data_IF_847509359086
#
_entry.id   IF_847509359086
#
_cell.length_a   1.000
_cell.length_b   1.000
_cell.length_c   1.000
_cell.angle_alpha   90.00
_cell.angle_beta   90.00
_cell.angle_gamma   90.00
#
_symmetry.space_group_name_H-M   'P 1'
#
loop_
_entity.id
_entity.type
_entity.pdbx_description
1 polymer ?
#
# COMPACT_ATOMS: atom_id res chain seq x y z
N UNK A 1 -8.54 9.43 -1.87
CA UNK A 1 -8.39 10.93 -2.39
C UNK A 1 -7.24 11.49 -1.56
N UNK A 2 -7.32 10.88 0.12
CA UNK A 2 -6.66 11.58 0.81
C UNK A 2 -5.14 11.50 0.87
N UNK A 3 -4.70 10.64 0.15
CA UNK A 3 -3.06 9.99 -0.28
C UNK A 3 -2.89 11.92 -1.29
N UNK A 4 -3.62 11.64 -2.19
CA UNK A 4 -3.65 12.67 -3.07
C UNK A 4 -3.41 14.19 -2.98
N UNK A 5 -4.38 14.37 -1.98
CA UNK A 5 -3.76 15.64 -0.59
C UNK A 5 -2.48 15.62 0.26
N UNK A 6 -2.13 14.47 0.48
CA UNK A 6 -0.77 14.54 1.42
C UNK A 6 0.03 14.88 0.19
N UNK A 7 0.30 13.97 -1.01
CA UNK A 7 1.36 14.17 -2.26
C UNK A 7 1.10 15.72 -2.62
N UNK A 8 0.13 16.19 -2.93
CA UNK A 8 0.17 17.60 -2.86
C UNK A 8 0.84 18.91 -2.08
N UNK A 9 0.25 18.52 -0.95
CA UNK A 9 1.12 19.20 0.23
C UNK A 9 2.89 19.01 0.41
N UNK A 10 3.14 17.81 0.01
CA UNK A 10 4.31 17.90 0.24
C UNK A 10 5.67 18.17 -0.97
N UNK A 11 4.74 17.99 -1.88
CA UNK A 11 5.20 18.69 -3.29
C UNK A 11 5.09 20.35 -3.38
N UNK A 12 4.18 20.78 -2.57
CA UNK A 12 3.97 22.25 -2.24
C UNK A 12 5.74 22.51 -1.11
N UNK A 13 5.31 21.85 -0.32
CA UNK A 13 7.07 21.99 0.50
C UNK A 13 8.25 22.11 0.44
N UNK A 14 8.38 20.69 -1.13
CA UNK A 14 9.19 20.34 -1.72
C UNK A 14 9.44 22.06 -2.39
N UNK A 15 8.78 22.40 -3.25
CA UNK A 15 8.86 23.58 -4.13
C UNK A 15 8.99 24.83 -3.17
N UNK A 16 8.76 25.21 -1.92
CA UNK A 16 9.05 25.94 -1.34
C UNK A 16 10.37 25.85 -0.76
N UNK A 17 11.27 24.24 -0.67
CA UNK A 17 12.13 24.31 -0.23
C UNK A 17 13.33 24.67 -1.03
N UNK A 18 13.43 23.62 -2.37
CA UNK A 18 14.34 24.23 -3.88
C UNK A 18 14.02 25.53 -4.24
N UNK A 19 13.17 26.61 -3.87
CA UNK A 19 13.11 27.83 -4.82
C UNK A 19 13.85 28.76 -3.60
N UNK A 20 14.02 28.41 -1.99
CA UNK A 20 14.53 29.42 -1.04
C UNK A 20 15.79 29.71 -1.78
N UNK A 21 16.85 28.63 -1.74
CA UNK A 21 18.32 29.36 -2.21
C UNK A 21 18.56 29.87 -3.91
N UNK A 22 17.40 29.56 -4.68
CA UNK A 22 17.44 30.63 -5.81
C UNK A 22 16.35 32.05 -5.53
N UNK A 23 16.18 32.20 -4.52
CA UNK A 23 16.07 33.25 -4.61
C UNK A 23 17.04 34.68 -4.99
N UNK A 24 16.45 35.51 -6.12
CA UNK A 24 17.04 36.31 -6.67
C UNK A 24 17.70 35.73 -8.26
N UNK A 25 17.81 34.64 -8.35
CA UNK A 25 18.25 33.92 -9.65
C UNK A 25 16.55 33.73 -10.56
N UNK A 26 15.74 33.64 -9.73
CA UNK A 26 15.05 33.60 -10.47
C UNK A 26 13.97 34.77 -10.21
N UNK A 27 13.18 35.19 -11.35
CA UNK A 27 12.38 36.59 -11.47
C UNK A 27 10.86 36.32 -10.01
N UNK A 28 10.44 35.00 -10.31
CA UNK A 28 9.44 34.48 -9.46
C UNK A 28 9.21 33.37 -8.96
N UNK A 29 8.78 32.77 -8.11
CA UNK A 29 8.34 32.03 -7.50
C UNK A 29 7.44 31.25 -8.29
N UNK A 30 7.61 29.55 -8.52
CA UNK A 30 6.45 28.62 -9.17
C UNK A 30 5.36 28.72 -8.43
N UNK A 31 3.58 29.45 -9.02
CA UNK A 31 2.71 29.23 -8.24
C UNK A 31 1.87 28.05 -8.43
N UNK A 32 2.03 27.70 -6.78
CA UNK A 32 1.22 26.57 -6.36
C UNK A 32 -0.57 27.88 -6.02
N UNK A 33 -1.42 26.94 -6.28
CA UNK A 33 -2.71 26.90 -5.99
C UNK A 33 -2.95 26.00 -4.45
N UNK A 34 -2.06 26.29 -3.78
CA UNK A 34 -1.97 25.56 -2.38
C UNK A 34 -3.74 26.07 -1.50
N UNK A 35 -3.96 27.31 -1.69
CA UNK A 35 -5.17 27.54 -0.81
C UNK A 35 -6.43 26.99 -1.71
N UNK A 36 -6.22 27.32 -3.39
CA UNK A 36 -7.53 26.75 -3.95
C UNK A 36 -7.90 25.05 -3.91
N UNK A 37 -6.48 24.48 -3.91
CA UNK A 37 -6.27 23.05 -4.09
C UNK A 37 -6.88 22.42 -2.47
N UNK A 38 -6.62 23.43 -1.60
CA UNK A 38 -7.04 23.12 -0.39
C UNK A 38 -8.55 23.03 0.01
N UNK A 39 -8.85 24.41 -0.60
CA UNK A 39 -10.07 24.48 -1.00
C UNK A 39 -11.19 23.27 -1.71
N UNK A 40 -10.76 22.86 -2.20
CA UNK A 40 -11.31 21.75 -3.56
C UNK A 40 -11.51 20.80 -2.95
N UNK A 41 -10.41 20.39 -2.31
CA UNK A 41 -9.86 18.98 -1.60
C UNK A 41 -11.17 19.13 -0.21
N UNK A 42 -11.19 19.66 0.63
CA UNK A 42 -11.63 20.41 1.74
C UNK A 42 -13.89 19.87 1.70
N UNK A 43 -13.89 20.62 0.10
CA UNK A 43 -15.51 20.78 -0.31
C UNK A 43 -15.75 19.16 -0.35
N UNK A 44 -15.15 18.60 -0.77
CA UNK A 44 -15.08 16.71 -1.28
C UNK A 44 -15.29 16.28 0.54
N UNK A 45 -14.25 16.11 1.43
CA UNK A 45 -13.50 15.60 2.21
C UNK A 45 -14.42 15.63 3.55
N UNK A 46 -14.93 16.79 3.50
CA UNK A 46 -16.06 17.25 4.38
C UNK A 46 -17.61 16.34 4.47
N UNK A 47 -18.02 16.17 3.35
CA UNK A 47 -19.16 15.05 2.95
C UNK A 47 -18.88 14.06 3.47
N UNK A 48 -19.98 13.44 4.53
CA UNK A 48 -20.22 12.74 4.74
C UNK A 48 -20.53 11.07 3.63
N UNK A 49 -21.11 11.70 2.54
CA UNK A 49 -20.78 10.38 1.25
C UNK A 49 -21.16 11.56 -0.19
N UNK A 50 -19.73 11.42 -0.49
CA UNK A 50 -19.50 12.27 -1.76
C UNK A 50 -20.10 11.26 -2.60
N UNK A 51 -20.86 11.31 -3.86
CA UNK A 51 -21.47 10.73 -4.79
C UNK A 51 -20.10 10.46 -5.96
N UNK A 52 -19.84 9.03 -6.42
CA UNK A 52 -19.28 9.10 -7.43
C UNK A 52 -18.49 9.97 -8.50
N UNK A 53 -19.62 10.90 -9.44
CA UNK A 53 -19.14 11.92 -10.00
C UNK A 53 -18.53 12.74 -9.22
N UNK A 54 -18.53 13.33 -8.09
CA UNK A 54 -17.64 14.11 -7.42
C UNK A 54 -16.27 13.44 -6.96
N UNK A 55 -16.05 12.22 -6.64
CA UNK A 55 -15.06 12.06 -6.18
C UNK A 55 -14.10 11.89 -7.38
N UNK A 56 -14.41 11.55 -8.63
CA UNK A 56 -13.69 11.51 -9.70
C UNK A 56 -13.27 12.64 -10.41
N UNK A 57 -14.43 14.10 -9.98
CA UNK A 57 -13.78 15.35 -10.41
C UNK A 57 -12.47 15.33 -9.17
N UNK A 58 -12.87 15.41 -8.33
CA UNK A 58 -11.69 15.62 -7.38
C UNK A 58 -10.07 15.43 -7.37
N UNK A 59 -10.30 14.03 -7.71
CA UNK A 59 -9.66 13.48 -7.93
C UNK A 59 -8.96 13.83 -9.31
N UNK A 60 -8.79 14.10 -10.38
CA UNK A 60 -8.85 14.85 -11.17
C UNK A 60 -7.98 16.57 -11.10
N UNK A 61 -9.15 16.72 -10.22
CA UNK A 61 -8.34 18.39 -9.84
C UNK A 61 -6.82 18.18 -9.00
N UNK A 62 -7.09 17.19 -8.14
CA UNK A 62 -5.77 16.85 -6.98
C UNK A 62 -4.44 16.06 -8.06
N UNK A 63 -5.21 15.22 -9.07
CA UNK A 63 -3.91 14.66 -10.25
C UNK A 63 -3.23 16.41 -10.65
N UNK A 64 -4.53 17.07 -11.25
CA UNK A 64 -3.52 18.08 -12.13
C UNK A 64 -2.76 19.29 -10.89
N UNK A 65 -3.20 19.02 -9.54
CA UNK A 65 -2.32 20.11 -8.86
C UNK A 65 -1.26 19.56 -8.67
N UNK A 66 -1.22 18.09 -8.66
CA UNK A 66 0.26 17.19 -8.39
C UNK A 66 1.10 17.24 -9.68
N UNK A 67 0.58 17.01 -10.92
CA UNK A 67 1.41 16.80 -12.16
C UNK A 67 2.08 18.41 -11.95
N UNK A 68 1.65 19.41 -11.80
CA UNK A 68 2.23 20.85 -11.89
C UNK A 68 3.19 21.25 -10.61
N UNK A 69 2.50 20.64 -9.80
CA UNK A 69 3.78 20.85 -8.89
C UNK A 69 5.11 19.88 -8.66
N UNK A 70 4.91 18.54 -10.02
CA UNK A 70 5.86 18.34 -10.05
C UNK A 70 6.67 18.66 -11.51
N UNK A 71 6.05 18.87 -12.14
CA UNK A 71 7.00 20.03 -13.49
C UNK A 71 7.32 21.12 -13.05
N UNK A 72 6.96 22.20 -11.83
CA UNK A 72 7.68 22.89 -11.16
C UNK A 72 9.30 22.91 -10.55
N UNK A 73 8.53 21.47 -9.72
CA UNK A 73 10.10 20.79 -9.37
C UNK A 73 10.90 20.43 -10.90
N UNK A 74 10.51 19.99 -11.32
CA UNK A 74 11.80 19.57 -12.54
C UNK A 74 12.25 20.63 -12.89
N UNK A 75 11.61 21.89 -13.78
CA UNK A 75 12.14 23.16 -13.85
C UNK A 75 12.78 24.09 -12.45
N UNK A 76 12.66 23.66 -11.84
CA UNK A 76 13.44 24.47 -10.67
C UNK A 76 14.93 23.38 -10.76
N UNK A 77 15.00 22.44 -11.07
CA UNK A 77 16.24 21.73 -10.66
C UNK A 77 16.99 22.08 -11.81
N UNK A 78 16.19 21.87 -13.28
CA UNK A 78 16.71 22.60 -14.72
C UNK A 78 17.44 23.48 -14.79
N UNK A 79 16.91 24.60 -13.68
CA UNK A 79 17.10 25.83 -13.53
C UNK A 79 18.59 25.89 -12.25
N UNK A 80 19.64 24.60 -11.97
CA UNK A 80 20.29 24.41 -10.79
C UNK A 80 19.75 24.68 -9.56
N UNK A 81 18.36 24.33 -9.22
CA UNK A 81 18.67 23.92 -8.05
C UNK A 81 18.68 22.77 -7.28
N UNK A 82 19.95 22.76 -6.42
CA UNK A 82 20.55 21.52 -5.80
C UNK A 82 19.84 20.55 -5.18
N UNK A 83 19.85 19.58 -5.75
CA UNK A 83 18.53 18.56 -4.95
C UNK A 83 19.30 17.90 -2.90
N UNK A 84 20.78 18.43 -3.17
CA UNK A 84 21.03 18.32 -1.75
C UNK A 84 20.78 19.29 -0.79
N UNK A 85 19.48 20.19 -1.11
CA UNK A 85 18.95 21.72 -0.26
C UNK A 85 17.72 20.58 0.48
N UNK A 86 17.14 19.31 -0.31
CA UNK A 86 16.71 18.96 0.12
C UNK A 86 16.74 17.72 1.47
N UNK A 87 15.81 17.70 2.64
CA UNK A 87 16.34 16.80 3.58
C UNK A 87 15.95 15.74 3.28
N UNK A 88 16.72 14.37 3.41
CA UNK A 88 16.76 13.23 3.51
C UNK A 88 14.71 12.88 3.35
N UNK A 89 14.49 13.16 4.42
CA UNK A 89 12.68 13.18 4.00
C UNK A 89 12.04 13.13 3.25
N UNK A 90 12.43 14.71 2.73
CA UNK A 90 11.62 15.50 1.79
C UNK A 90 12.13 14.57 0.34
N UNK A 91 13.16 14.13 0.08
CA UNK A 91 13.81 13.55 -1.35
C UNK A 91 13.39 12.24 -1.34
N UNK A 92 13.64 11.16 -0.25
CA UNK A 92 12.17 10.03 -0.02
C UNK A 92 10.65 10.47 -0.67
N UNK A 93 10.16 11.18 0.10
CA UNK A 93 8.78 11.72 -0.51
C UNK A 93 8.27 11.98 -1.71
N UNK A 94 9.15 12.95 -2.18
CA UNK A 94 9.65 13.17 -3.56
C UNK A 94 9.07 12.01 -4.82
N UNK A 95 10.03 11.02 -4.27
CA UNK A 95 10.21 9.72 -5.00
C UNK A 95 8.80 8.99 -4.94
N UNK A 96 8.13 8.90 -3.85
CA UNK A 96 7.21 8.02 -3.42
C UNK A 96 6.01 9.32 -3.74
N UNK A 97 6.07 10.14 -4.09
CA UNK A 97 5.19 11.28 -4.74
C UNK A 97 5.02 11.22 -6.30
N UNK A 98 6.06 10.71 -6.86
CA UNK A 98 5.78 10.61 -8.19
C UNK A 98 5.44 9.36 -8.54
N UNK A 99 5.81 8.12 -7.70
CA UNK A 99 5.12 7.17 -7.92
C UNK A 99 3.61 6.80 -7.95
N UNK A 100 3.19 7.03 -6.76
CA UNK A 100 1.63 8.23 -6.07
C UNK A 100 1.14 8.67 -7.31
N UNK A 101 1.68 9.38 -7.85
CA UNK A 101 1.21 9.92 -8.95
C UNK A 101 1.35 9.36 -10.21
N UNK A 102 1.93 8.64 -10.99
CA UNK A 102 1.71 7.85 -11.76
C UNK A 102 1.13 6.90 -11.72
N UNK A 103 0.68 5.69 -10.02
CA UNK A 103 -0.31 4.82 -10.06
C UNK A 103 -1.82 5.56 -9.98
N UNK A 104 -1.85 6.60 -9.50
CA UNK A 104 -3.27 7.41 -9.48
C UNK A 104 -3.88 7.87 -11.03
N UNK A 105 -2.98 8.36 -11.22
CA UNK A 105 -3.01 8.87 -12.92
C UNK A 105 -3.46 7.66 -14.03
N UNK A 106 -2.68 6.50 -13.87
CA UNK A 106 -3.25 5.14 -14.69
C UNK A 106 -4.23 4.93 -14.27
N UNK A 107 -4.68 5.05 -12.70
CA UNK A 107 -6.03 4.32 -12.46
C UNK A 107 -7.08 5.28 -12.91
N UNK A 108 -7.01 6.40 -12.95
CA UNK A 108 -8.02 7.79 -13.18
C UNK A 108 -7.88 7.35 -14.70
N UNK A 109 -7.58 6.97 -15.70
CA UNK A 109 -7.20 7.37 -17.07
C UNK A 109 -7.93 5.87 -17.54
N UNK A 110 -7.66 4.66 -16.77
CA UNK A 110 -8.19 3.63 -17.32
C UNK A 110 -9.65 2.71 -16.60
N UNK A 111 -9.86 4.24 -15.76
CA UNK A 111 -11.24 3.91 -14.84
C UNK A 111 -10.84 2.40 -13.65
N UNK A 112 -9.68 2.06 -13.01
CA UNK A 112 -9.21 1.06 -12.72
C UNK A 112 -9.30 1.59 -11.27
N UNK A 113 -9.99 0.94 -10.54
CA UNK A 113 -9.49 0.55 -8.96
C UNK A 113 -8.55 -0.14 -8.14
N UNK A 114 -8.24 -0.97 -9.02
CA UNK A 114 -6.62 -1.70 -8.41
C UNK A 114 -5.74 -1.19 -9.22
N UNK A 115 -4.60 -1.36 -8.91
CA UNK A 115 -3.21 -1.69 -9.44
C UNK A 115 -2.35 -2.35 -8.51
N UNK A 116 -1.72 -3.15 -9.28
CA UNK A 116 -0.74 -3.90 -8.56
C UNK A 116 0.72 -2.89 -7.67
N UNK A 117 1.30 -3.59 -6.61
CA UNK A 117 2.35 -2.47 -5.80
C UNK A 117 1.18 -1.14 -5.28
N UNK A 118 0.16 -1.08 -5.57
CA UNK A 118 -0.30 0.06 -5.30
C UNK A 118 0.23 0.84 -3.98
N UNK A 119 0.57 2.29 -3.70
CA UNK A 119 1.06 2.95 -2.66
C UNK A 119 -0.32 3.65 -2.30
N UNK A 120 -0.19 3.06 -0.64
CA UNK A 120 -1.46 3.72 0.02
C UNK A 120 -0.88 4.79 1.35
N UNK A 121 0.11 4.83 1.81
CA UNK A 121 0.83 5.24 2.70
C UNK A 121 2.57 6.01 1.73
N UNK A 122 2.59 7.40 2.27
CA UNK A 122 3.70 7.94 2.36
C UNK A 122 4.48 7.93 2.81
N UNK A 123 4.34 7.49 3.86
CA UNK A 123 5.36 7.55 5.11
C UNK A 123 5.76 6.04 5.05
N UNK A 124 5.06 5.12 4.76
CA UNK A 124 5.28 3.56 4.62
C UNK A 124 4.86 2.69 3.45
N UNK A 125 5.81 3.25 2.16
CA UNK A 125 5.56 3.10 0.51
C UNK A 125 5.65 1.65 0.98
N UNK A 126 6.20 0.94 1.24
CA UNK A 126 6.49 -0.96 1.51
C UNK A 126 4.40 -1.34 1.67
N UNK A 127 3.92 -0.44 2.65
CA UNK A 127 2.45 -1.01 3.44
C UNK A 127 1.53 -1.72 1.73
N UNK A 128 1.09 -2.50 1.69
CA UNK A 128 0.61 -3.27 1.02
C UNK A 128 -1.11 -3.40 1.32
N UNK A 129 -2.26 -2.89 0.78
CA UNK A 129 -3.50 -3.19 1.19
C UNK A 129 -3.91 -4.62 1.21
N UNK A 130 -4.46 -5.52 2.34
CA UNK A 130 -5.10 -6.47 2.12
C UNK A 130 -5.95 -6.49 2.07
N UNK A 131 -6.96 -7.40 1.32
CA UNK A 131 -8.27 -7.67 1.48
C UNK A 131 -8.61 -8.89 2.32
N UNK A 132 -9.36 -8.67 3.27
CA UNK A 132 -9.40 -9.49 4.44
C UNK A 132 -11.06 -8.86 4.40
N UNK A 133 -12.23 -9.90 4.30
CA UNK A 133 -13.53 -9.85 4.25
C UNK A 133 -14.01 -9.84 5.29
N UNK A 134 -13.84 -9.73 6.37
CA UNK A 134 -14.31 -9.62 7.33
C UNK A 134 -15.03 -8.17 7.42
N UNK A 135 -16.91 -8.15 8.34
CA UNK A 135 -17.68 -7.13 8.43
C UNK A 135 -16.83 -5.97 8.92
N UNK A 136 -17.18 -4.84 8.21
CA UNK A 136 -16.89 -3.36 8.84
C UNK A 136 -15.63 -2.89 8.11
N UNK A 137 -14.54 -3.39 7.99
CA UNK A 137 -13.54 -2.78 7.40
C UNK A 137 -12.56 -4.28 6.28
N UNK A 138 -12.97 -4.04 4.76
CA UNK A 138 -12.43 -4.47 3.82
C UNK A 138 -11.27 -4.89 3.81
N UNK A 139 -10.71 -4.46 3.99
CA UNK A 139 -9.06 -3.79 3.67
C UNK A 139 -8.26 -3.51 5.01
N UNK A 140 -7.26 -4.41 5.66
CA UNK A 140 -6.10 -4.23 6.94
C UNK A 140 -5.21 -4.17 5.89
N UNK A 141 -4.09 -3.54 6.60
CA UNK A 141 -3.00 -2.88 6.64
C UNK A 141 -1.53 -3.68 7.46
N UNK A 142 -0.73 -4.23 7.39
CA UNK A 142 0.41 -4.89 7.80
C UNK A 142 0.87 -6.08 6.84
N UNK A 143 2.05 -6.38 7.84
CA UNK A 143 2.70 -7.76 7.70
C UNK A 143 2.17 -9.07 7.68
N UNK A 144 1.77 -9.33 7.04
CA UNK A 144 1.85 -11.72 7.13
C UNK A 144 2.53 -12.33 7.31
N UNK A 145 2.67 -12.65 9.10
CA UNK A 145 3.29 -12.77 9.93
C UNK A 145 2.89 -14.75 9.46
N UNK A 146 3.74 -15.22 9.14
CA UNK A 146 3.86 -17.14 9.12
C UNK A 146 4.74 -17.90 10.17
N UNK A 147 4.07 -18.39 11.20
CA UNK A 147 4.95 -18.59 12.81
C UNK A 147 4.70 -20.52 13.07
N UNK A 148 5.88 -20.73 13.49
CA UNK A 148 5.37 -22.68 14.01
C UNK A 148 5.66 -22.42 15.71
N UNK A 149 5.33 -23.52 16.22
CA UNK A 149 5.48 -23.43 17.75
C UNK A 149 6.41 -25.24 18.21
N UNK A 150 7.15 -24.87 18.63
CA UNK A 150 7.89 -26.04 19.07
C UNK A 150 8.55 -26.24 20.51
N UNK A 151 8.66 -26.93 21.26
CA UNK A 151 8.48 -27.12 22.73
C UNK A 151 8.74 -25.67 23.43
N UNK A 152 7.84 -25.11 23.42
CA UNK A 152 7.39 -23.38 24.05
C UNK A 152 8.21 -22.77 23.35
N UNK A 153 9.25 -22.68 21.80
CA UNK A 153 9.78 -21.66 21.14
C UNK A 153 9.04 -21.25 20.08
N UNK A 154 8.83 -20.05 19.45
CA UNK A 154 8.15 -19.28 18.72
C UNK A 154 9.12 -19.38 17.55
N UNK A 155 9.12 -19.74 16.46
CA UNK A 155 10.09 -19.79 14.97
C UNK A 155 8.84 -18.94 13.96
N UNK A 156 9.76 -17.80 13.40
CA UNK A 156 9.00 -17.28 12.30
C UNK A 156 9.27 -17.99 11.06
N UNK A 157 8.32 -18.38 10.35
CA UNK A 157 9.02 -19.03 8.98
C UNK A 157 8.36 -18.07 7.64
N UNK A 158 7.71 -17.04 8.05
CA UNK A 158 7.75 -15.52 7.15
C UNK A 158 7.13 -14.39 7.51
N UNK A 159 8.13 -13.58 6.89
CA UNK A 159 7.23 -11.98 7.09
C UNK A 159 7.49 -11.45 5.77
N UNK A 160 5.95 -11.41 5.07
CA UNK A 160 5.58 -10.33 3.85
C UNK A 160 4.67 -9.92 3.91
N UNK A 161 5.50 -8.80 3.86
CA UNK A 161 4.18 -7.01 3.26
C UNK A 161 3.61 -7.04 1.63
N UNK A 162 3.70 -9.06 1.15
CA UNK A 162 3.08 -8.41 -0.58
C UNK A 162 1.49 -9.61 -0.16
N UNK A 163 0.60 -9.20 -0.85
CA UNK A 163 -0.31 -10.17 -1.27
C UNK A 163 -0.27 -11.62 -1.38
N UNK A 164 0.37 -12.09 -0.68
CA UNK A 164 0.65 -13.93 -1.30
C UNK A 164 -0.77 -14.93 -1.12
N UNK A 165 -1.02 -16.15 -1.79
CA UNK A 165 -1.97 -16.43 -2.14
C UNK A 165 -1.61 -18.12 -0.80
N UNK A 166 -1.71 -17.45 0.39
CA UNK A 166 -1.63 -18.02 1.77
C UNK A 166 -2.01 -19.39 1.90
N UNK A 167 -2.58 -20.26 0.79
CA UNK A 167 -3.41 -21.51 0.99
C UNK A 167 -2.49 -22.49 0.13
N UNK A 168 -1.73 -21.75 -0.43
CA UNK A 168 -0.54 -23.02 -1.93
C UNK A 168 0.39 -22.77 -0.58
N UNK A 169 0.94 -22.38 0.54
CA UNK A 169 2.35 -21.73 0.94
C UNK A 169 2.17 -22.91 2.23
N UNK A 170 1.12 -23.79 2.57
CA UNK A 170 0.95 -24.59 3.62
C UNK A 170 2.27 -25.82 3.46
N UNK A 171 1.65 -26.51 2.40
CA UNK A 171 2.96 -27.66 1.99
C UNK A 171 4.00 -26.96 2.07
N UNK A 172 4.92 -25.92 1.42
CA UNK A 172 5.67 -25.16 1.86
C UNK A 172 6.70 -25.17 2.85
N UNK A 173 5.60 -24.63 3.73
CA UNK A 173 5.97 -24.17 5.14
C UNK A 173 5.86 -25.47 6.03
N UNK A 174 5.07 -26.62 6.01
CA UNK A 174 4.78 -27.53 6.79
C UNK A 174 6.52 -28.59 6.31
N UNK A 175 6.78 -28.27 4.60
CA UNK A 175 7.95 -29.34 4.76
C UNK A 175 9.09 -28.74 5.33
N UNK A 176 9.42 -27.24 5.58
CA UNK A 176 10.45 -26.41 5.68
C UNK A 176 10.15 -26.55 7.32
N UNK A 177 9.64 -27.10 7.60
CA UNK A 177 9.69 -27.49 9.51
C UNK A 177 9.56 -28.79 9.72
N UNK A 178 9.66 -30.08 8.75
CA UNK A 178 9.93 -30.96 8.33
C UNK A 178 11.79 -30.91 8.37
N UNK A 179 11.73 -30.28 7.30
CA UNK A 179 13.94 -30.17 7.14
C UNK A 179 14.17 -29.50 8.54
N UNK A 180 13.26 -28.60 9.06
CA UNK A 180 14.20 -28.16 10.31
C UNK A 180 14.10 -28.89 11.50
N UNK A 181 13.36 -29.20 11.66
CA UNK A 181 12.58 -30.19 13.30
C UNK A 181 13.50 -31.48 12.77
N UNK A 182 13.31 -32.38 11.57
CA UNK A 182 13.26 -33.92 11.21
C UNK A 182 11.93 -34.57 11.13
N UNK A 183 10.85 -33.77 11.64
CA UNK A 183 9.44 -34.26 11.89
C UNK A 183 8.35 -33.70 11.70
N UNK A 184 7.42 -34.30 10.75
CA UNK A 184 6.29 -33.34 10.80
C UNK A 184 5.51 -33.00 12.03
N UNK A 185 4.54 -31.90 11.77
CA UNK A 185 3.92 -31.24 12.94
C UNK A 185 2.70 -32.56 13.63
N UNK A 186 2.82 -32.53 14.31
CA UNK A 186 1.54 -33.15 14.67
C UNK A 186 0.55 -32.68 14.90
N UNK A 187 -0.37 -31.13 15.14
CA UNK A 187 -1.52 -30.37 14.05
C UNK A 187 -0.92 -29.06 13.43
N UNK A 188 -1.91 -28.83 12.63
CA UNK A 188 -1.32 -27.35 11.88
C UNK A 188 -3.14 -26.54 12.69
N UNK A 189 -3.11 -25.19 12.65
CA UNK A 189 -3.88 -24.46 13.04
C UNK A 189 -3.96 -23.07 12.19
N UNK A 190 -4.77 -23.17 11.29
CA UNK A 190 -4.62 -22.86 9.84
C UNK A 190 -5.83 -22.06 9.98
N UNK A 191 -6.03 -20.87 9.00
CA UNK A 191 -7.91 -20.06 8.68
C UNK A 191 -8.43 -21.29 7.89
N UNK A 192 -9.46 -20.49 7.67
CA UNK A 192 -10.67 -21.23 6.91
C UNK A 192 -10.18 -21.24 5.31
N UNK A 193 -9.58 -20.15 4.57
CA UNK A 193 -8.80 -20.30 3.12
C UNK A 193 -7.82 -21.43 3.05
N UNK A 194 -7.41 -21.81 4.26
CA UNK A 194 -6.13 -22.78 4.01
C UNK A 194 -6.62 -24.18 3.78
N UNK A 195 -8.14 -24.62 4.26
CA UNK A 195 -8.73 -25.86 4.28
C UNK A 195 -9.70 -26.42 3.44
N UNK A 196 -8.70 -26.03 1.96
CA UNK A 196 -8.72 -26.50 0.58
C UNK A 196 -8.67 -28.09 0.59
N UNK A 197 -9.15 -28.86 -0.62
CA UNK A 197 -9.37 -30.57 -0.77
C UNK A 197 -7.78 -30.83 -0.58
N UNK A 198 -6.93 -30.12 -1.73
CA UNK A 198 -5.28 -30.69 -1.18
C UNK A 198 -4.75 -30.73 -0.33
N UNK A 199 -4.91 -29.44 0.47
CA UNK A 199 -3.94 -29.29 1.83
C UNK A 199 -4.91 -30.26 2.77
N UNK A 200 -5.82 -30.66 2.89
CA UNK A 200 -6.64 -31.77 3.81
C UNK A 200 -5.86 -32.97 3.63
N UNK A 201 -6.01 -33.13 1.79
CA UNK A 201 -5.54 -34.46 1.63
C UNK A 201 -3.69 -34.84 2.36
N UNK A 202 -3.03 -33.59 1.60
CA UNK A 202 -1.76 -33.55 2.10
C UNK A 202 -1.58 -33.83 3.85
N UNK A 203 -2.59 -33.42 4.94
CA UNK A 203 -2.36 -33.43 5.73
C UNK A 203 -2.47 -34.83 6.35
N UNK A 204 -3.67 -35.41 5.82
CA UNK A 204 -3.97 -36.58 6.06
C UNK A 204 -3.06 -37.33 6.20
N UNK A 205 -2.60 -37.77 4.54
CA UNK A 205 -1.62 -38.72 3.84
C UNK A 205 -0.13 -38.71 5.53
N UNK A 206 -0.01 -37.07 5.61
CA UNK A 206 1.40 -37.77 6.61
C UNK A 206 1.00 -37.54 8.04
N UNK A 207 -0.03 -37.55 8.16
CA UNK A 207 -0.83 -38.29 10.03
C UNK A 207 -0.95 -36.40 10.61
N UNK A 208 -0.91 -35.46 10.06
CA UNK A 208 -1.06 -34.35 10.16
C UNK A 208 -3.02 -33.79 10.93
N UNK A 209 -2.93 -33.28 12.06
CA UNK A 209 -4.26 -32.93 12.70
C UNK A 209 -4.18 -31.56 12.40
N UNK A 210 -5.27 -31.31 10.89
CA UNK A 210 -5.72 -29.80 10.80
C UNK A 210 -7.34 -29.59 11.29
N UNK A 211 -6.69 -28.07 12.34
CA UNK A 211 -7.74 -27.65 13.23
C UNK A 211 -8.50 -26.43 12.34
N UNK A 212 -10.12 -27.22 13.36
CA UNK A 212 -11.02 -26.00 12.68
C UNK A 212 -12.32 -26.92 12.32
N UNK A 213 -13.14 -25.68 12.10
CA UNK A 213 -14.94 -26.29 12.12
C UNK A 213 -14.98 -27.24 10.73
N UNK A 214 -15.61 -28.06 10.78
CA UNK A 214 -15.86 -28.94 9.73
C UNK A 214 -16.26 -27.84 8.36
N UNK A 215 -16.07 -27.98 6.97
CA UNK A 215 -16.25 -27.72 5.81
C UNK A 215 -18.30 -27.79 6.53
N UNK A 216 -18.82 -26.79 5.87
CA UNK A 216 -20.62 -27.23 6.29
C UNK A 216 -20.51 -27.73 4.62
N UNK A 217 -21.27 -28.91 4.51
CA UNK A 217 -21.71 -29.21 3.19
C UNK A 217 -22.85 -28.46 2.68
N UNK A 218 -22.81 -27.87 1.99
CA UNK A 218 -24.30 -27.37 1.41
C UNK A 218 -24.87 -28.36 0.65
N UNK A 219 -25.80 -28.61 1.35
CA UNK A 219 -26.98 -29.59 0.91
C UNK A 219 -27.40 -29.31 -1.00
N UNK A 220 -27.38 -30.07 -1.50
CA UNK A 220 -27.63 -30.20 -2.58
C UNK A 220 -29.14 -30.48 -3.35
#
# INVERSE_FOLDING_TARGET
>A
MGILNQARVKTEKIIDTLYDPMKGKLEKKPKTYRNLARKDYLKVAKKRRPSRKERIKAIKKQLQYIKRNLSHIDQLIQTGAALEVLSISQYKSLVVVAEVYRQQQWMYENKAQRIDDRIVSLSQPHIRPIVRGKAGTPVEFGAKLSASVRDGYVFLDRISWENFNEAGDLKTQIEAFKHHTGVYPESVHVDRIYRNRENRTFCKERGIRMSGPPLLLTPS
#
